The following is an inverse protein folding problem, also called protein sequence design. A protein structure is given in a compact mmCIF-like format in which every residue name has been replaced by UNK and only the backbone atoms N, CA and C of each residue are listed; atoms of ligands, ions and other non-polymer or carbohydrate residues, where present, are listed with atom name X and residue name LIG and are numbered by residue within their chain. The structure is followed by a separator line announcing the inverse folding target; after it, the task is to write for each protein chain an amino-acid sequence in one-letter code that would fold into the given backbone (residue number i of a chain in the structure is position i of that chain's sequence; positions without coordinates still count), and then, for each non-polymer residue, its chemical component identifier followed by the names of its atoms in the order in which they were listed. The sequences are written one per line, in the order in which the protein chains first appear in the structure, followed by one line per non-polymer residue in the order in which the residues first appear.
data_IF_676431427277
#
_entry.id   IF_676431427277
#
_cell.length_a   1.000
_cell.length_b   1.000
_cell.length_c   1.000
_cell.angle_alpha   90.00
_cell.angle_beta   90.00
_cell.angle_gamma   90.00
#
_symmetry.space_group_name_H-M   'P 1'
#
loop_
_entity.id
_entity.type
_entity.pdbx_description
1 polymer ?
#
# COMPACT_ATOMS: atom_id res chain seq x y z
N UNK A 1 5.41 -9.62 10.47
CA UNK A 1 6.22 -8.14 10.78
C UNK A 1 7.45 -7.90 9.91
N UNK A 2 7.53 -7.72 9.34
CA UNK A 2 8.50 -6.56 8.39
C UNK A 2 8.43 -5.24 9.11
N UNK A 3 9.25 -5.52 9.93
CA UNK A 3 10.08 -4.02 10.51
C UNK A 3 11.14 -3.34 9.61
N UNK A 4 11.23 -2.35 9.14
CA UNK A 4 12.28 -1.83 8.90
C UNK A 4 13.46 -1.88 9.53
N UNK A 5 14.66 -2.43 9.49
CA UNK A 5 15.45 -2.10 10.20
C UNK A 5 16.28 -1.15 10.58
N UNK A 6 15.95 -0.05 11.31
CA UNK A 6 16.25 0.97 11.79
C UNK A 6 17.71 0.60 12.69
N UNK A 7 18.73 0.72 11.58
CA UNK A 7 20.22 0.51 12.49
C UNK A 7 20.10 1.38 13.58
N UNK A 8 20.29 1.84 14.90
CA UNK A 8 20.80 2.72 15.80
C UNK A 8 22.46 2.37 16.06
N UNK A 9 22.57 3.50 15.45
CA UNK A 9 24.61 3.49 15.37
C UNK A 9 24.54 5.07 16.72
N UNK A 10 25.50 4.12 17.88
CA UNK A 10 26.06 5.58 19.04
C UNK A 10 27.45 5.23 18.70
N UNK A 11 27.85 6.77 18.15
CA UNK A 11 29.04 7.16 18.00
C UNK A 11 29.01 7.80 19.11
N UNK A 12 29.95 6.91 20.18
CA UNK A 12 30.39 8.13 21.61
C UNK A 12 31.98 8.90 21.05
N UNK A 13 31.58 9.94 20.79
CA UNK A 13 32.72 11.03 20.79
C UNK A 13 32.14 12.47 21.70
N UNK A 14 33.37 12.43 22.89
CA UNK A 14 32.97 13.38 24.03
C UNK A 14 32.44 14.58 23.72
N UNK A 15 31.75 15.49 24.80
CA UNK A 15 30.86 16.69 24.76
C UNK A 15 29.86 17.11 23.83
N UNK A 16 28.32 16.68 25.34
CA UNK A 16 27.20 17.86 24.91
C UNK A 16 26.48 17.55 23.56
N UNK A 17 26.82 16.55 23.10
CA UNK A 17 25.52 17.06 22.32
C UNK A 17 24.65 15.40 21.63
N UNK A 18 23.94 14.74 22.78
CA UNK A 18 23.32 13.97 22.60
C UNK A 18 22.03 13.43 21.75
N UNK A 19 21.63 14.37 20.73
CA UNK A 19 20.32 14.50 20.39
C UNK A 19 20.39 14.61 18.87
N UNK A 20 21.56 14.04 17.93
CA UNK A 20 21.53 14.24 16.29
C UNK A 20 21.24 12.66 15.97
N UNK A 21 19.90 11.71 16.22
CA UNK A 21 19.78 10.89 15.48
C UNK A 21 19.39 10.95 13.92
N UNK A 22 20.95 10.32 13.05
CA UNK A 22 21.13 9.99 12.01
C UNK A 22 19.99 8.60 11.22
N UNK A 23 19.06 9.24 10.84
CA UNK A 23 18.47 8.17 10.34
C UNK A 23 18.79 7.89 9.14
N UNK A 24 19.61 6.37 9.09
CA UNK A 24 19.62 5.55 7.72
C UNK A 24 18.70 5.05 7.13
N UNK A 25 18.14 5.51 6.12
CA UNK A 25 17.77 4.01 5.51
C UNK A 25 17.97 3.24 4.16
N UNK A 26 18.05 2.07 4.59
CA UNK A 26 18.66 0.43 3.83
C UNK A 26 17.25 0.73 2.94
N UNK A 27 17.94 0.98 1.64
CA UNK A 27 17.26 0.14 0.29
C UNK A 27 17.31 -1.41 0.63
N UNK A 28 15.61 -1.74 -0.57
CA UNK A 28 16.09 -2.74 -0.84
C UNK A 28 16.77 -2.92 -2.01
N UNK A 29 17.72 -4.42 -2.33
CA UNK A 29 18.34 -4.76 -3.57
C UNK A 29 17.34 -4.17 -4.71
N UNK A 30 18.29 -3.16 -5.73
CA UNK A 30 18.19 -3.52 -7.20
C UNK A 30 17.79 -4.55 -7.37
N UNK A 31 16.70 -4.90 -8.79
CA UNK A 31 16.65 -6.19 -8.73
C UNK A 31 17.71 -7.20 -9.74
N UNK A 32 18.91 -6.69 -10.24
CA UNK A 32 20.00 -7.78 -10.72
C UNK A 32 20.41 -7.92 -9.59
N UNK A 33 20.64 -7.54 -8.62
CA UNK A 33 21.36 -7.31 -6.84
C UNK A 33 20.33 -8.59 -6.21
N UNK A 34 19.14 -8.32 -6.68
CA UNK A 34 18.55 -8.71 -5.65
C UNK A 34 18.19 -10.74 -6.23
N UNK A 35 18.56 -10.59 -7.57
CA UNK A 35 19.15 -11.61 -8.41
C UNK A 35 19.86 -12.39 -7.58
N UNK A 36 21.32 -11.97 -7.82
CA UNK A 36 22.15 -12.41 -7.49
C UNK A 36 22.34 -12.58 -5.96
N UNK A 37 21.95 -12.04 -5.19
CA UNK A 37 22.07 -11.98 -3.99
C UNK A 37 20.94 -13.65 -3.44
N UNK A 38 19.82 -13.59 -4.19
CA UNK A 38 18.82 -14.71 -3.94
C UNK A 38 20.06 -15.99 -4.34
N UNK A 39 20.45 -15.80 -5.71
CA UNK A 39 20.81 -16.72 -6.16
C UNK A 39 22.18 -17.37 -5.38
N UNK A 40 23.29 -16.53 -4.89
CA UNK A 40 24.18 -16.97 -3.77
C UNK A 40 23.72 -17.43 -2.35
N UNK A 41 22.74 -16.92 -2.21
CA UNK A 41 21.82 -17.26 -0.79
C UNK A 41 21.35 -18.72 -0.86
N UNK A 42 20.45 -18.94 -2.21
CA UNK A 42 20.04 -20.08 -2.22
C UNK A 42 21.32 -21.43 -2.65
N UNK A 43 22.53 -21.27 -3.00
CA UNK A 43 23.57 -22.08 -3.26
C UNK A 43 24.14 -22.40 -1.98
N UNK A 44 24.01 -21.36 -0.81
CA UNK A 44 24.52 -21.58 0.20
C UNK A 44 23.62 -22.76 1.30
N UNK A 45 22.46 -22.28 0.71
CA UNK A 45 21.43 -23.22 1.95
C UNK A 45 21.46 -24.25 1.32
N UNK A 46 21.23 -24.67 0.17
CA UNK A 46 20.90 -26.02 -0.12
C UNK A 46 21.95 -27.03 -1.55
N UNK A 47 22.92 -25.97 -1.49
CA UNK A 47 24.13 -26.69 -2.56
C UNK A 47 23.80 -26.35 -4.00
N UNK A 48 24.96 -26.79 -4.58
CA UNK A 48 24.67 -25.91 -6.39
C UNK A 48 24.06 -26.84 -6.90
N UNK A 49 23.55 -28.41 -6.23
CA UNK A 49 23.45 -29.28 -7.30
C UNK A 49 21.73 -29.49 -7.37
N UNK A 50 20.88 -29.12 -6.45
CA UNK A 50 19.32 -28.87 -5.76
C UNK A 50 19.12 -27.55 -6.42
N UNK A 51 19.89 -26.94 -6.82
CA UNK A 51 19.51 -25.04 -7.43
C UNK A 51 18.63 -24.98 -9.21
N UNK A 52 17.46 -24.52 -8.25
CA UNK A 52 16.72 -24.35 -9.80
C UNK A 52 17.24 -23.28 -10.61
N UNK A 53 16.82 -23.91 -11.76
CA UNK A 53 16.99 -22.73 -12.99
C UNK A 53 17.19 -20.92 -12.83
N UNK A 54 17.95 -20.31 -13.67
CA UNK A 54 18.00 -19.45 -13.32
C UNK A 54 16.40 -18.20 -13.20
N UNK A 55 15.63 -18.92 -14.60
CA UNK A 55 14.19 -18.54 -14.94
C UNK A 55 13.86 -18.43 -13.79
N UNK A 56 13.73 -19.70 -12.56
CA UNK A 56 13.02 -19.67 -11.87
C UNK A 56 13.52 -18.70 -10.76
N UNK A 57 14.50 -18.50 -10.63
CA UNK A 57 15.20 -17.15 -9.32
C UNK A 57 14.97 -15.92 -9.54
N UNK A 58 14.97 -15.55 -11.53
CA UNK A 58 15.17 -14.24 -11.40
C UNK A 58 13.33 -13.86 -11.09
N UNK A 59 12.02 -15.04 -12.18
CA UNK A 59 10.68 -14.81 -11.85
C UNK A 59 10.95 -14.60 -9.43
N UNK A 60 11.24 -15.80 -8.86
CA UNK A 60 10.90 -15.33 -7.84
C UNK A 60 11.90 -14.15 -7.10
N UNK A 61 13.02 -13.96 -7.51
CA UNK A 61 13.36 -12.17 -7.19
C UNK A 61 12.44 -11.14 -7.54
N UNK A 62 12.33 -11.54 -8.72
CA UNK A 62 11.00 -10.29 -9.33
C UNK A 62 9.92 -9.83 -8.62
N UNK A 63 9.26 -11.04 -8.21
CA UNK A 63 7.91 -10.65 -7.13
C UNK A 63 8.07 -10.44 -5.86
N UNK A 64 9.22 -11.32 -5.29
CA UNK A 64 9.76 -10.88 -3.80
C UNK A 64 10.41 -9.29 -3.54
N UNK A 65 10.77 -8.72 -4.90
CA UNK A 65 12.03 -7.44 -4.14
C UNK A 65 12.83 -7.67 -3.94
N UNK A 66 13.49 -7.02 -3.52
CA UNK A 66 15.01 -6.99 -3.18
C UNK A 66 15.10 -6.75 -1.87
N UNK A 67 14.36 -7.25 -0.85
CA UNK A 67 13.98 -7.06 0.71
C UNK A 67 14.94 -8.49 0.87
N UNK A 68 16.05 -8.48 1.71
CA UNK A 68 16.92 -9.87 2.20
C UNK A 68 16.02 -10.34 2.99
N UNK A 69 15.11 -10.16 4.02
CA UNK A 69 14.23 -10.82 4.56
C UNK A 69 13.64 -11.62 3.75
N UNK A 70 13.25 -11.10 2.71
CA UNK A 70 12.37 -12.03 1.89
C UNK A 70 13.34 -12.94 1.30
N UNK A 71 14.79 -12.10 0.54
CA UNK A 71 15.50 -13.15 -0.14
C UNK A 71 15.79 -14.35 0.39
N UNK A 72 16.21 -14.48 2.11
CA UNK A 72 17.04 -15.23 2.54
C UNK A 72 15.70 -16.09 2.82
N UNK A 73 14.96 -15.78 3.12
CA UNK A 73 13.46 -16.72 3.37
C UNK A 73 13.06 -17.91 2.13
N UNK A 74 13.49 -17.12 1.22
CA UNK A 74 13.31 -17.79 -0.17
C UNK A 74 14.88 -18.91 -0.22
N UNK A 75 15.68 -18.38 0.07
CA UNK A 75 17.17 -19.18 0.22
C UNK A 75 17.12 -20.16 0.57
N UNK A 76 16.14 -20.49 1.56
CA UNK A 76 15.97 -21.60 2.66
C UNK A 76 14.98 -22.51 2.33
N UNK A 77 14.12 -21.99 1.37
CA UNK A 77 12.86 -22.54 1.45
C UNK A 77 13.07 -24.00 0.40
N UNK A 78 11.90 -25.17 0.46
CA UNK A 78 12.43 -26.43 -0.05
C UNK A 78 11.74 -26.20 -1.68
N UNK A 79 10.33 -25.41 -1.10
CA UNK A 79 10.13 -25.24 -2.67
C UNK A 79 9.56 -23.54 -2.98
N UNK A 80 10.74 -23.02 -3.79
CA UNK A 80 10.23 -21.79 -3.93
C UNK A 80 9.33 -21.29 -4.50
N UNK A 81 8.60 -21.68 -5.40
CA UNK A 81 7.59 -21.13 -5.85
C UNK A 81 6.66 -20.78 -5.11
N UNK A 82 6.08 -22.03 -4.11
CA UNK A 82 5.38 -22.12 -3.20
C UNK A 82 5.45 -21.13 -2.11
N UNK A 83 6.75 -20.57 -1.70
CA UNK A 83 7.06 -19.95 -0.61
C UNK A 83 7.06 -18.40 -1.64
N UNK A 84 7.00 -18.06 -2.29
CA UNK A 84 7.03 -17.10 -2.98
C UNK A 84 5.46 -16.51 -3.14
N UNK A 85 4.35 -17.84 -3.98
CA UNK A 85 3.40 -17.47 -3.40
C UNK A 85 2.25 -17.11 -2.18
N UNK A 86 3.44 -18.11 -0.88
CA UNK A 86 2.95 -17.84 0.36
C UNK A 86 3.31 -16.54 0.54
N UNK A 87 4.54 -15.88 0.41
CA UNK A 87 4.42 -14.43 0.46
C UNK A 87 3.65 -13.61 0.11
N UNK A 88 3.19 -13.57 -1.06
CA UNK A 88 2.63 -13.04 -2.11
C UNK A 88 1.20 -12.94 -1.05
N UNK A 89 0.24 -14.12 -1.03
CA UNK A 89 -1.12 -14.56 -0.47
C UNK A 89 -1.31 -13.86 1.34
N UNK A 90 -0.05 -14.10 1.78
CA UNK A 90 0.01 -13.43 3.32
C UNK A 90 0.22 -11.88 2.93
N UNK A 91 1.03 -11.00 2.25
CA UNK A 91 0.25 -10.00 1.85
C UNK A 91 -0.97 -9.40 1.28
N UNK A 92 -1.17 -10.13 0.77
CA UNK A 92 -2.58 -9.87 -0.06
C UNK A 92 -3.94 -9.85 1.30
N UNK A 93 -3.52 -10.96 2.21
CA UNK A 93 -4.44 -11.24 3.21
C UNK A 93 -4.16 -10.28 4.32
N UNK A 94 -3.18 -9.84 4.33
CA UNK A 94 -2.31 -8.55 5.44
C UNK A 94 -3.11 -7.20 4.81
N UNK A 95 -3.01 -6.90 3.63
CA UNK A 95 -3.71 -5.60 3.01
C UNK A 95 -5.17 -5.61 3.01
N UNK A 96 -5.99 -6.76 3.09
CA UNK A 96 -7.32 -7.08 2.73
C UNK A 96 -7.96 -7.01 4.58
N UNK A 97 -7.29 -7.64 5.50
CA UNK A 97 -7.56 -7.42 6.53
C UNK A 97 -7.46 -5.68 7.36
N UNK A 98 -6.60 -4.94 6.67
CA UNK A 98 -6.51 -3.92 7.02
C UNK A 98 -7.10 -2.78 6.41
N UNK A 99 -7.47 -2.66 4.98
CA UNK A 99 -8.24 -2.04 4.21
C UNK A 99 -8.74 -3.04 3.74
N UNK A 100 -9.53 -3.73 3.80
CA UNK A 100 -11.06 -4.62 3.40
C UNK A 100 -12.27 -3.19 2.55
N UNK A 101 -12.88 -3.54 1.91
CA UNK A 101 -13.85 -2.45 1.29
C UNK A 101 -15.14 -3.09 2.35
N UNK A 102 -15.58 -2.28 2.62
CA UNK A 102 -17.38 -2.51 3.34
C UNK A 102 -17.98 -2.20 2.79
N UNK A 103 -18.91 -2.31 1.83
CA UNK A 103 -19.64 -2.28 1.05
C UNK A 103 -21.12 -1.45 1.78
N UNK A 104 -21.79 -2.38 2.97
CA UNK A 104 -22.76 -1.61 3.74
C UNK A 104 -22.20 -1.08 5.11
N UNK A 105 -21.21 -0.11 5.22
CA UNK A 105 -21.16 0.72 5.95
C UNK A 105 -22.23 1.46 6.52
N UNK A 106 -21.59 1.61 7.63
CA UNK A 106 -23.20 2.78 8.37
C UNK A 106 -22.16 3.96 9.20
N UNK A 107 -22.72 4.80 9.93
CA UNK A 107 -21.95 6.20 10.47
C UNK A 107 -20.91 5.59 11.44
N UNK A 108 -21.13 4.78 12.16
CA UNK A 108 -20.23 4.20 13.12
C UNK A 108 -18.85 3.66 12.45
N UNK A 109 -19.00 2.61 11.36
CA UNK A 109 -17.56 2.53 10.50
C UNK A 109 -17.48 3.62 9.32
N UNK A 110 -18.16 4.79 9.56
CA UNK A 110 -17.22 5.45 8.36
C UNK A 110 -16.30 5.66 8.40
N UNK A 111 -15.50 6.03 9.37
CA UNK A 111 -14.08 6.66 9.20
C UNK A 111 -13.08 5.15 8.58
N UNK A 112 -13.40 3.75 9.04
CA UNK A 112 -12.94 3.26 8.37
C UNK A 112 -12.71 2.47 6.92
N UNK A 113 -14.37 2.98 6.40
CA UNK A 113 -14.39 2.85 5.05
C UNK A 113 -13.98 4.34 4.29
N UNK A 114 -14.04 5.13 4.73
CA UNK A 114 -12.69 6.18 4.45
C UNK A 114 -11.06 5.57 4.41
N UNK A 115 -10.83 4.68 5.19
CA UNK A 115 -9.59 4.94 5.65
C UNK A 115 -9.16 3.29 4.13
N UNK A 116 -10.13 2.41 4.25
CA UNK A 116 -10.04 1.58 2.93
C UNK A 116 -9.90 2.31 2.02
N UNK A 117 -11.12 2.62 1.40
CA UNK A 117 -11.41 3.47 -0.13
C UNK A 117 -10.56 4.32 -0.51
N UNK A 118 -9.71 5.15 0.35
CA UNK A 118 -8.84 6.08 -0.18
C UNK A 118 -7.45 5.51 0.18
N UNK A 119 -6.83 4.44 0.76
CA UNK A 119 -6.08 3.54 0.57
C UNK A 119 -6.12 2.86 -0.55
N UNK A 120 -6.88 2.33 -0.86
CA UNK A 120 -7.15 1.49 -2.64
C UNK A 120 -7.02 2.41 -3.58
N UNK A 121 -7.60 3.50 -3.44
CA UNK A 121 -7.16 4.68 -4.61
C UNK A 121 -5.57 4.76 -4.62
N UNK A 122 -5.17 4.64 -3.84
CA UNK A 122 -3.72 5.27 -3.97
C UNK A 122 -3.20 3.68 -4.26
N UNK A 123 -3.46 2.65 -4.04
CA UNK A 123 -2.50 1.42 -4.18
C UNK A 123 -2.92 1.22 -5.51
N UNK A 124 -4.09 1.12 -6.54
CA UNK A 124 -4.88 1.09 -8.05
C UNK A 124 -3.56 1.93 -9.02
N UNK A 125 -3.87 3.48 -8.18
CA UNK A 125 -2.60 4.06 -9.15
C UNK A 125 -1.15 4.12 -9.34
N UNK A 126 -1.28 3.03 -8.15
CA UNK A 126 0.80 2.55 -7.85
C UNK A 126 0.90 1.29 -9.47
N UNK A 127 -0.60 0.78 -9.15
CA UNK A 127 -0.25 -0.47 -10.36
C UNK A 127 -0.54 0.11 -11.26
N UNK A 128 -1.59 1.03 -11.33
CA UNK A 128 -1.61 1.75 -13.17
C UNK A 128 -0.03 1.91 -13.77
N UNK A 129 0.27 2.96 -12.75
CA UNK A 129 2.18 4.08 -13.06
C UNK A 129 2.78 2.32 -13.40
N UNK A 130 2.91 1.09 -12.55
CA UNK A 130 2.99 -0.06 -12.99
C UNK A 130 3.36 -0.97 -14.54
N UNK A 131 1.80 -1.17 -14.33
CA UNK A 131 1.54 -1.90 -15.90
C UNK A 131 2.04 -0.53 -17.07
N UNK A 132 2.22 0.94 -16.89
CA UNK A 132 2.88 2.08 -17.85
C UNK A 132 4.20 1.87 -18.26
N UNK A 133 4.62 1.92 -16.84
CA UNK A 133 6.55 1.67 -17.03
C UNK A 133 6.24 -0.12 -17.89
N UNK A 134 6.11 -0.97 -17.41
CA UNK A 134 6.08 -2.27 -18.32
C UNK A 134 5.57 -2.04 -19.75
N UNK A 135 4.97 -1.52 -19.96
CA UNK A 135 4.27 -1.22 -21.60
C UNK A 135 5.09 -0.38 -22.54
N UNK A 136 5.44 1.14 -21.39
CA UNK A 136 6.58 1.33 -22.36
C UNK A 136 7.96 0.59 -22.42
N UNK A 137 8.61 0.15 -21.41
CA UNK A 137 9.61 -0.94 -21.79
C UNK A 137 9.39 -2.14 -22.95
N UNK A 138 8.39 -2.06 -22.94
CA UNK A 138 7.98 -3.50 -24.01
C UNK A 138 8.08 -2.78 -25.29
N UNK A 139 7.56 -1.50 -25.46
CA UNK A 139 7.65 -1.10 -26.66
C UNK A 139 9.08 -0.08 -27.17
N UNK A 140 9.75 0.40 -26.23
CA UNK A 140 11.06 0.76 -26.22
C UNK A 140 12.13 -0.70 -26.77
N UNK A 141 11.74 -2.10 -26.15
CA UNK A 141 12.50 -3.00 -26.49
C UNK A 141 12.62 -3.60 -27.80
N UNK A 142 11.03 -3.22 -28.56
CA UNK A 142 10.94 -4.05 -29.55
C UNK A 142 10.96 -3.27 -30.93
N UNK A 143 11.79 -1.68 -30.86
CA UNK A 143 12.18 -0.90 -31.66
C UNK A 143 13.59 -0.95 -31.84
N UNK A 144 14.39 -1.44 -30.47
CA UNK A 144 15.67 -1.11 -30.01
C UNK A 144 16.84 -2.54 -30.59
N UNK A 145 15.28 -3.93 -31.12
CA UNK A 145 16.09 -5.22 -31.55
C UNK A 145 17.11 -5.72 -30.33
N UNK A 146 17.10 -4.93 -29.52
CA UNK A 146 17.80 -5.90 -28.75
C UNK A 146 16.96 -7.00 -27.65
N UNK A 147 17.65 -7.97 -26.90
CA UNK A 147 16.66 -8.59 -25.86
C UNK A 147 16.07 -8.01 -25.07
N UNK A 148 14.73 -7.68 -24.83
CA UNK A 148 14.08 -6.58 -24.18
C UNK A 148 14.46 -7.16 -23.06
N UNK A 149 15.16 -6.25 -21.81
CA UNK A 149 15.55 -6.15 -20.64
C UNK A 149 14.40 -5.74 -19.65
N UNK A 150 13.39 -6.52 -19.81
CA UNK A 150 12.50 -6.64 -19.22
C UNK A 150 11.88 -6.52 -17.36
N UNK A 151 12.95 -7.22 -17.20
CA UNK A 151 14.02 -7.76 -15.82
C UNK A 151 13.90 -6.53 -14.75
N UNK A 152 14.23 -5.63 -14.77
CA UNK A 152 14.21 -4.60 -14.03
C UNK A 152 13.64 -3.16 -13.72
N UNK A 153 12.34 -3.62 -13.73
CA UNK A 153 11.24 -2.53 -13.43
C UNK A 153 11.38 -2.07 -11.71
N UNK A 154 11.63 -1.02 -11.49
CA UNK A 154 11.46 -0.56 -10.08
C UNK A 154 10.06 -0.29 -9.71
N UNK A 155 9.84 -0.25 -8.58
CA UNK A 155 9.02 0.00 -7.52
C UNK A 155 8.24 1.44 -8.55
N UNK A 156 7.09 1.64 -8.67
CA UNK A 156 6.76 3.54 -9.07
C UNK A 156 7.05 4.42 -7.63
N UNK A 157 6.81 5.44 -8.00
CA UNK A 157 7.07 6.65 -7.32
C UNK A 157 6.26 7.78 -7.71
N UNK A 158 5.39 8.43 -6.71
CA UNK A 158 4.31 9.09 -6.73
C UNK A 158 4.89 10.58 -5.72
N UNK A 159 4.96 11.39 -6.32
CA UNK A 159 5.25 12.59 -5.24
C UNK A 159 3.92 12.67 -4.20
N UNK A 160 4.79 13.45 -2.98
CA UNK A 160 3.90 13.06 -1.98
C UNK A 160 1.98 14.16 -2.39
N UNK A 161 2.59 15.33 -2.62
CA UNK A 161 0.89 16.21 -3.01
C UNK A 161 0.21 15.47 -3.87
N UNK A 162 0.78 14.43 -4.92
CA UNK A 162 -0.31 13.80 -5.75
C UNK A 162 -1.08 12.78 -4.95
N UNK A 163 -0.40 12.22 -4.49
CA UNK A 163 -0.97 10.82 -3.50
C UNK A 163 -2.09 11.53 -2.44
N UNK A 164 -1.76 13.15 -2.14
CA UNK A 164 -2.68 13.66 -1.14
C UNK A 164 -4.04 13.86 -2.13
N UNK A 165 -3.84 14.43 -3.44
CA UNK A 165 -4.72 14.72 -4.42
C UNK A 165 -5.69 13.05 -4.41
N UNK A 166 -5.26 11.97 -5.05
CA UNK A 166 -5.75 11.24 -5.14
C UNK A 166 -6.18 10.21 -4.01
N UNK A 167 -5.69 10.43 -2.92
CA UNK A 167 -6.14 9.78 -1.73
C UNK A 167 -7.49 10.49 -1.64
N UNK A 168 -7.38 11.99 -1.09
CA UNK A 168 -8.36 13.07 -0.59
C UNK A 168 -8.13 13.31 0.87
N UNK A 169 -7.98 12.32 1.44
CA UNK A 169 -7.55 12.37 2.63
C UNK A 169 -5.75 11.89 2.79
N UNK A 170 -5.22 13.21 2.55
CA UNK A 170 -4.18 13.23 2.93
C UNK A 170 -3.07 13.19 4.59
N UNK A 171 -4.10 12.47 5.39
CA UNK A 171 -3.34 12.23 6.73
C UNK A 171 -3.51 11.22 6.45
N UNK A 172 -4.19 10.81 5.87
CA UNK A 172 -3.54 9.19 6.05
C UNK A 172 -2.15 8.32 5.86
N UNK A 173 -1.64 9.36 4.57
CA UNK A 173 -0.61 8.45 4.39
C UNK A 173 1.06 8.84 5.67
N UNK A 174 1.04 9.47 6.45
CA UNK A 174 1.47 9.06 7.63
C UNK A 174 1.26 8.08 8.13
N UNK A 175 0.19 7.70 8.20
CA UNK A 175 -0.24 5.88 8.72
C UNK A 175 0.34 5.20 8.42
N UNK A 176 -0.40 5.06 7.09
CA UNK A 176 0.39 4.10 6.19
C UNK A 176 1.67 4.10 5.71
N UNK A 177 2.20 5.11 6.05
CA UNK A 177 3.77 5.08 6.13
C UNK A 177 4.38 4.17 7.57
N UNK A 178 4.05 4.23 9.16
CA UNK A 178 4.10 3.73 9.86
C UNK A 178 3.83 2.28 9.93
N UNK A 179 2.38 1.95 9.32
CA UNK A 179 2.13 0.75 9.23
C UNK A 179 3.30 0.12 7.94
N UNK A 180 4.05 0.61 7.39
CA UNK A 180 5.46 0.12 6.68
C UNK A 180 4.13 -0.54 4.68
N UNK A 181 3.50 0.51 4.84
CA UNK A 181 2.59 0.23 3.35
C UNK A 181 3.40 1.24 2.55
N UNK A 182 3.93 1.67 2.95
CA UNK A 182 4.48 3.35 1.77
C UNK A 182 5.51 3.56 2.81
N UNK A 183 6.87 3.88 1.90
CA UNK A 183 7.43 4.66 2.57
C UNK A 183 7.70 6.27 2.02
N UNK A 184 8.11 7.32 2.65
CA UNK A 184 8.20 8.93 2.41
C UNK A 184 9.90 8.80 2.79
N UNK A 185 10.30 9.28 1.34
CA UNK A 185 11.55 9.77 1.14
C UNK A 185 11.80 10.86 1.64
N UNK A 186 13.19 11.45 1.51
CA UNK A 186 13.62 12.85 1.86
C UNK A 186 13.60 14.11 0.68
N UNK A 187 12.79 13.30 0.02
CA UNK A 187 12.53 14.18 -1.56
C UNK A 187 11.21 14.06 -1.71
N UNK A 188 10.20 13.77 -0.91
CA UNK A 188 8.88 14.34 -0.80
C UNK A 188 8.26 12.83 -1.99
N UNK A 189 9.00 11.88 -2.01
CA UNK A 189 8.81 10.62 -3.09
C UNK A 189 8.07 9.76 -1.96
N UNK A 190 6.79 8.78 -2.53
CA UNK A 190 6.22 7.93 -1.91
C UNK A 190 6.02 6.44 -2.71
N UNK A 191 6.64 5.75 -2.07
CA UNK A 191 6.67 4.53 -2.89
C UNK A 191 6.33 3.31 -1.75
N UNK A 192 5.50 2.07 -2.84
CA UNK A 192 5.25 0.95 -1.60
C UNK A 192 6.30 0.44 -0.77
N UNK A 193 6.70 0.08 0.18
CA UNK A 193 7.47 -0.58 1.12
C UNK A 193 8.17 -1.76 0.09
N UNK A 194 7.39 -2.85 -0.37
CA UNK A 194 7.36 -3.68 -0.84
C UNK A 194 7.08 -4.15 -2.49
N UNK A 195 7.85 -4.69 -3.24
CA UNK A 195 7.29 -5.34 -4.51
C UNK A 195 6.21 -6.36 -4.13
N UNK A 196 6.46 -7.17 -2.88
CA UNK A 196 5.06 -7.81 -3.18
C UNK A 196 3.64 -6.90 -2.37
N UNK A 197 4.22 -5.98 -1.63
CA UNK A 197 2.51 -5.19 -1.79
C UNK A 197 2.13 -4.47 -3.01
N UNK A 198 3.17 -4.36 -4.26
CA UNK A 198 2.89 -3.56 -5.40
C UNK A 198 2.01 -5.15 -5.80
N UNK A 199 1.94 -6.63 -5.91
CA UNK A 199 2.09 -7.57 -6.52
C UNK A 199 0.60 -8.08 -5.73
N UNK A 200 0.63 -8.00 -4.71
CA UNK A 200 -0.70 -8.50 -3.83
C UNK A 200 -1.76 -7.63 -4.63
N UNK A 201 -1.67 -5.93 -4.25
CA UNK A 201 -2.26 -4.74 -4.77
C UNK A 201 -2.94 -5.09 -6.10
N UNK A 202 -2.32 -5.40 -7.24
CA UNK A 202 -1.80 -5.90 -8.38
C UNK A 202 -3.25 -6.93 -8.64
N UNK A 203 -3.15 -8.07 -7.53
CA UNK A 203 -4.05 -8.80 -7.95
C UNK A 203 -5.46 -8.72 -7.47
N UNK A 204 -5.76 -7.63 -6.62
CA UNK A 204 -6.77 -7.11 -5.85
C UNK A 204 -7.27 -6.29 -6.88
N UNK A 205 -6.61 -5.43 -7.77
CA UNK A 205 -7.10 -4.36 -8.42
C UNK A 205 -7.97 -5.22 -9.88
N UNK A 206 -7.01 -6.08 -10.39
CA UNK A 206 -7.51 -7.06 -11.38
C UNK A 206 -8.73 -7.53 -11.17
N UNK A 207 -9.21 -8.06 -9.96
CA UNK A 207 -10.34 -8.80 -9.74
C UNK A 207 -11.46 -8.05 -10.56
N UNK A 208 -12.82 -8.60 -11.55
CA UNK A 208 -13.57 -7.94 -12.15
C UNK A 208 -14.78 -7.28 -11.47
N UNK A 209 -14.73 -7.34 -10.23
CA UNK A 209 -15.78 -7.30 -8.86
C UNK A 209 -14.76 -5.82 -8.59
N UNK A 210 -13.81 -5.58 -8.00
CA UNK A 210 -13.04 -4.35 -7.24
C UNK A 210 -13.77 -3.21 -7.68
N UNK A 211 -13.32 -2.86 -8.46
CA UNK A 211 -13.69 -1.47 -9.56
C UNK A 211 -15.35 -1.09 -9.39
N UNK A 212 -16.30 -2.05 -9.20
CA UNK A 212 -17.39 -1.91 -8.98
C UNK A 212 -17.87 -1.34 -7.50
N UNK A 213 -17.09 -2.51 -6.39
CA UNK A 213 -16.93 -2.32 -5.34
C UNK A 213 -16.53 -1.15 -4.50
N UNK A 214 -15.24 -0.50 -4.94
CA UNK A 214 -14.65 0.75 -4.72
C UNK A 214 -15.53 1.64 -4.81
N UNK A 215 -16.14 1.98 -6.23
CA UNK A 215 -17.10 3.03 -6.55
C UNK A 215 -18.10 3.12 -5.76
N UNK A 216 -19.12 1.56 -5.09
CA UNK A 216 -19.68 1.60 -4.48
C UNK A 216 -19.37 2.35 -2.73
N UNK A 217 -18.14 1.69 -2.55
CA UNK A 217 -18.00 2.12 -0.76
C UNK A 217 -17.58 3.86 -0.99
N UNK A 218 -16.89 3.98 -2.22
CA UNK A 218 -16.93 5.90 -2.10
C UNK A 218 -17.98 6.73 -2.27
N UNK A 219 -19.48 6.08 -2.80
CA UNK A 219 -20.80 6.54 -3.03
C UNK A 219 -21.02 6.63 -1.61
N UNK A 220 -21.06 5.59 -0.71
CA UNK A 220 -21.22 5.11 0.09
C UNK A 220 -21.17 6.00 1.44
N UNK A 221 -19.67 6.13 1.08
CA UNK A 221 -19.31 7.15 2.43
C UNK A 221 -19.68 8.88 2.16
N UNK A 222 -19.63 8.75 0.66
CA UNK A 222 -20.12 10.48 0.67
C UNK A 222 -22.18 10.39 0.80
N UNK A 223 -22.41 9.52 0.46
CA UNK A 223 -24.38 9.60 1.23
C UNK A 223 -24.14 10.18 2.97
N UNK A 224 -23.11 9.24 3.46
CA UNK A 224 -22.83 9.06 5.02
C UNK A 224 -22.23 10.62 5.45
N UNK A 225 -21.42 11.38 4.97
CA UNK A 225 -21.11 12.59 5.19
C UNK A 225 -22.37 13.75 4.69
N UNK A 226 -23.11 13.63 3.65
CA UNK A 226 -24.10 14.08 3.72
C UNK A 226 -25.18 13.99 4.37
N UNK A 227 -25.19 13.05 5.32
CA UNK A 227 -26.32 12.63 6.03
C UNK A 227 -25.73 13.38 7.61
N UNK A 228 -24.75 12.98 7.62
CA UNK A 228 -24.40 13.37 8.71
C UNK A 228 -24.17 15.34 8.87
N UNK A 229 -23.87 15.87 7.95
CA UNK A 229 -24.55 17.20 7.45
C UNK A 229 -26.10 17.70 7.90
N UNK A 230 -26.53 16.06 7.86
CA UNK A 230 -28.39 16.93 8.13
C UNK A 230 -28.75 16.48 9.64
N UNK A 231 -29.45 17.68 10.29
CA UNK A 231 -29.76 17.87 11.63
C UNK A 231 -30.90 16.57 11.60
N UNK A 232 -31.14 15.94 12.43
CA UNK A 232 -32.41 15.29 12.54
C UNK A 232 -32.67 15.77 14.09
N UNK A 233 -34.26 15.27 13.82
CA UNK A 233 -34.51 15.60 14.97
C UNK A 233 -35.85 14.62 15.31
N UNK A 234 -35.18 13.52 16.44
CA UNK A 234 -36.01 12.71 17.00
C UNK A 234 -37.16 13.02 18.25
N UNK A 235 -38.43 12.68 17.91
CA UNK A 235 -39.40 13.28 19.33
C UNK A 235 -39.89 11.77 19.78
N UNK A 236 -39.56 11.65 21.69
CA UNK A 236 -39.57 10.50 21.96
C UNK A 236 -41.07 10.82 22.67
N UNK A 237 -41.89 9.65 23.30
CA UNK A 237 -43.03 9.29 23.69
C UNK A 237 -44.05 10.69 23.03
N UNK A 238 -44.57 10.44 21.82
CA UNK A 238 -45.62 11.26 21.56
C UNK A 238 -46.78 10.08 21.34
N UNK A 239 -48.31 10.65 22.17
CA UNK A 239 -48.99 9.78 22.22
C UNK A 239 -49.83 10.39 21.42
N UNK A 240 -51.08 9.39 21.30
CA UNK A 240 -52.44 9.69 20.33
C UNK A 240 -53.20 10.70 20.97
N UNK A 241 -52.63 12.18 19.90
CA UNK A 241 -54.04 13.23 20.28
C UNK A 241 -53.06 14.39 20.41
N UNK A 242 -51.09 13.89 20.59
CA UNK A 242 -50.26 15.41 20.55
C UNK A 242 -50.00 15.91 19.71
N UNK A 243 -49.65 16.73 19.56
CA UNK A 243 -49.36 18.25 18.45
C UNK A 243 -48.00 18.43 18.62
N UNK A 244 -47.13 18.29 17.77
CA UNK A 244 -45.66 18.86 17.57
C UNK A 244 -45.48 19.88 15.96
N UNK A 245 -45.42 21.09 17.23
CA UNK A 245 -44.80 22.33 15.73
C UNK A 245 -43.62 22.43 15.81
N UNK A 246 -42.95 22.52 14.45
CA UNK A 246 -41.94 22.73 14.65
C UNK A 246 -41.46 23.92 13.79
N UNK A 247 -41.12 24.87 13.69
CA UNK A 247 -40.80 26.20 13.23
C UNK A 247 -39.31 26.26 13.49
N UNK A 248 -38.95 26.47 11.88
CA UNK A 248 -37.31 26.84 11.53
C UNK A 248 -37.15 27.71 11.19
N UNK A 249 -36.10 28.97 11.81
CA UNK A 249 -36.17 29.92 11.30
C UNK A 249 -35.10 30.03 10.69
N UNK A 250 -34.31 29.83 9.65
CA UNK A 250 -33.31 30.05 8.79
C UNK A 250 -32.48 31.79 8.77
N UNK A 251 -33.07 32.83 8.82
CA UNK A 251 -32.99 34.16 8.61
C UNK A 251 -31.84 34.71 9.86
N UNK A 252 -31.73 33.59 11.39
CA UNK A 252 -30.60 33.99 11.91
C UNK A 252 -30.61 35.17 12.72
N UNK A 253 -31.74 36.11 12.59
CA UNK A 253 -31.14 37.26 13.95
C UNK A 253 -32.27 36.60 15.11
N UNK A 254 -30.70 37.18 16.22
CA UNK A 254 -31.22 36.72 17.35
C UNK A 254 -32.22 37.91 18.17
N UNK A 255 -33.49 37.65 18.01
CA UNK A 255 -34.29 39.21 18.23
C UNK A 255 -33.57 38.97 19.96
N UNK A 256 -33.81 40.80 19.94
CA UNK A 256 -33.16 41.12 21.41
C UNK A 256 -34.20 41.00 22.71
#
# INVERSE_FOLDING_TARGET
MGAYQRVKVNWNSSGQIANRMQIFSVKDLEPVEAFNALKKLRQESIGREELESDQVLVRAAKTSGGRLAHLNRLARSRDINHTVQNLKNNEKSWLLSNFGLIPDCDDDVEEEAKWASCTWLLLQEFVRRRVEMEKRLDLESSESGGPANVDHIPVPSIPYFECRRIMTRGDFLARLDQMNIISIDVHYQVRLDSMLTLEAAREVVSEPEFEPMLKGVLTRVDELESLGRTRELTFKDVKPGDRIKVVIDKTGRIDK
#
